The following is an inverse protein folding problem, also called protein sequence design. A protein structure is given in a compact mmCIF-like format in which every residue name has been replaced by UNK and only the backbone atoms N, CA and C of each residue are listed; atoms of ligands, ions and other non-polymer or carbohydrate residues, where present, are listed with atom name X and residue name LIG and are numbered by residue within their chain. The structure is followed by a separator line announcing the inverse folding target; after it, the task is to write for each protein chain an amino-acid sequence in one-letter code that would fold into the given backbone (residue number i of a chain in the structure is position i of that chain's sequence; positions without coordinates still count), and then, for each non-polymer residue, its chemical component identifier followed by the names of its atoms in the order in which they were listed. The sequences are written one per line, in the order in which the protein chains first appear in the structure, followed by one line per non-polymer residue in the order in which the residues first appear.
data_IF_776613555747
#
_entry.id   IF_776613555747
#
_cell.length_a   1.000
_cell.length_b   1.000
_cell.length_c   1.000
_cell.angle_alpha   90.00
_cell.angle_beta   90.00
_cell.angle_gamma   90.00
#
_symmetry.space_group_name_H-M   'P 1'
#
loop_
_entity.id
_entity.type
_entity.pdbx_description
1 polymer ?
#
# COMPACT_ATOMS: atom_id res chain seq x y z
N UNK A 1 28.55 -5.12 63.34
CA UNK A 1 27.64 -6.49 63.41
C UNK A 1 27.29 -6.53 61.76
N UNK A 2 27.85 -7.31 61.22
CA UNK A 2 27.06 -8.91 61.22
C UNK A 2 25.78 -8.37 60.95
N UNK A 3 24.79 -9.53 59.54
CA UNK A 3 24.91 -9.99 58.62
C UNK A 3 23.74 -9.92 57.45
N UNK A 4 24.09 -10.42 56.32
CA UNK A 4 24.80 -10.99 55.66
C UNK A 4 24.50 -12.19 55.46
N UNK A 5 24.10 -13.07 54.02
CA UNK A 5 24.14 -14.49 53.31
C UNK A 5 22.52 -15.03 54.09
N UNK A 6 21.77 -15.64 52.87
CA UNK A 6 22.00 -16.17 51.99
C UNK A 6 21.08 -15.96 50.32
N UNK A 7 21.66 -16.02 49.10
CA UNK A 7 21.24 -16.94 48.04
C UNK A 7 20.24 -17.52 47.83
N UNK A 8 19.80 -17.77 46.62
CA UNK A 8 20.13 -17.24 45.02
C UNK A 8 19.13 -18.24 44.43
N UNK A 9 18.93 -17.91 43.25
CA UNK A 9 18.00 -18.41 41.91
C UNK A 9 16.87 -18.56 41.93
N UNK A 10 15.77 -18.44 41.07
CA UNK A 10 15.46 -18.68 39.69
C UNK A 10 15.86 -17.79 38.87
N UNK A 11 16.29 -18.16 38.15
CA UNK A 11 16.86 -17.13 36.58
C UNK A 11 16.09 -18.25 35.39
N UNK A 12 15.06 -17.56 35.17
CA UNK A 12 14.30 -18.04 33.67
C UNK A 12 12.92 -17.87 33.54
N UNK A 13 12.27 -17.52 32.50
CA UNK A 13 11.33 -17.28 32.06
C UNK A 13 10.58 -15.35 32.34
N UNK A 14 10.59 -14.51 32.05
CA UNK A 14 10.09 -14.52 30.63
C UNK A 14 10.45 -13.06 30.23
N UNK A 15 11.38 -12.95 28.93
CA UNK A 15 11.52 -11.95 28.03
C UNK A 15 10.66 -12.02 26.71
N UNK A 16 9.80 -11.76 26.70
CA UNK A 16 9.05 -12.07 25.99
C UNK A 16 8.19 -10.72 25.37
N UNK A 17 7.99 -10.33 24.42
CA UNK A 17 6.85 -9.33 23.73
C UNK A 17 7.03 -7.61 24.80
N UNK A 18 8.38 -7.17 24.52
CA UNK A 18 8.11 -5.37 24.20
C UNK A 18 8.13 -4.99 22.77
N UNK A 19 7.52 -5.66 21.74
CA UNK A 19 7.19 -5.02 20.54
C UNK A 19 5.98 -4.94 20.10
N UNK A 20 5.03 -4.05 20.55
CA UNK A 20 3.47 -3.48 19.70
C UNK A 20 3.52 -1.54 19.85
N UNK A 21 4.48 -0.99 19.52
CA UNK A 21 4.19 0.18 19.25
C UNK A 21 3.07 0.44 18.28
N UNK A 22 2.10 0.90 18.80
CA UNK A 22 0.46 1.53 18.18
C UNK A 22 0.99 2.55 17.05
N UNK A 23 1.49 2.39 15.95
CA UNK A 23 1.45 3.30 15.19
C UNK A 23 -0.01 2.61 14.60
N UNK A 24 -0.84 3.53 15.26
CA UNK A 24 -2.41 3.65 14.16
C UNK A 24 -1.93 5.04 13.22
N UNK A 25 -1.18 4.67 12.25
CA UNK A 25 -1.35 5.90 11.68
C UNK A 25 -2.70 6.74 11.03
N UNK A 26 -2.84 7.62 11.55
CA UNK A 26 -4.05 8.51 11.38
C UNK A 26 -4.45 8.29 10.13
N UNK A 27 -5.43 7.69 9.67
CA UNK A 27 -6.01 7.51 8.20
C UNK A 27 -6.93 8.57 8.09
N UNK A 28 -6.15 9.69 7.00
CA UNK A 28 -6.95 10.87 6.62
C UNK A 28 -8.58 10.87 6.80
N UNK A 29 -9.31 11.64 7.01
CA UNK A 29 -10.31 11.66 7.26
C UNK A 29 -11.60 11.19 6.04
N UNK A 30 -11.06 10.79 5.37
CA UNK A 30 -11.91 10.44 4.20
C UNK A 30 -11.14 8.88 3.31
N UNK A 31 -10.06 8.08 3.94
CA UNK A 31 -9.65 7.39 3.74
C UNK A 31 -10.54 5.87 4.30
N UNK A 32 -10.54 5.06 3.32
CA UNK A 32 -11.43 3.76 3.48
C UNK A 32 -10.74 2.66 3.23
N UNK A 33 -11.31 1.61 3.95
CA UNK A 33 -10.33 -0.05 4.35
C UNK A 33 -11.25 -0.61 3.42
N UNK A 34 -11.54 -1.28 2.75
CA UNK A 34 -11.77 -2.68 2.12
C UNK A 34 -10.98 -3.43 2.67
N UNK A 35 -11.55 -4.23 3.46
CA UNK A 35 -10.54 -5.44 4.34
C UNK A 35 -10.50 -6.60 3.35
N UNK A 36 -9.61 -7.82 3.07
CA UNK A 36 -9.71 -8.95 3.00
C UNK A 36 -8.85 -9.81 3.58
N UNK A 37 -9.09 -10.48 3.81
CA UNK A 37 -8.77 -11.82 4.79
C UNK A 37 -8.14 -13.04 3.78
N UNK A 38 -8.58 -13.04 3.00
CA UNK A 38 -7.98 -14.27 1.70
C UNK A 38 -6.56 -14.11 1.83
N UNK A 39 -5.79 -15.57 1.34
CA UNK A 39 -4.67 -15.73 0.37
C UNK A 39 -4.04 -15.71 -0.57
N UNK A 40 -3.62 -13.89 -0.95
CA UNK A 40 -2.88 -14.06 -1.96
C UNK A 40 -3.72 -13.95 -3.65
N UNK A 41 -2.56 -12.21 -4.23
CA UNK A 41 -2.89 -12.25 -5.44
C UNK A 41 -4.52 -11.76 -5.65
N UNK A 42 -5.25 -11.69 -5.18
CA UNK A 42 -6.51 -11.75 -5.23
C UNK A 42 -7.42 -10.96 -6.85
N UNK A 43 -6.68 -10.62 -7.27
CA UNK A 43 -6.85 -9.95 -9.40
C UNK A 43 -5.94 -10.11 -9.86
N UNK A 44 -5.28 -11.20 -9.51
CA UNK A 44 -4.23 -11.51 -10.43
C UNK A 44 -4.31 -13.09 -10.46
N UNK A 45 -3.86 -14.14 -9.65
CA UNK A 45 -3.60 -15.74 -9.43
C UNK A 45 -5.18 -16.24 -8.85
N UNK A 46 -6.09 -15.55 -8.64
CA UNK A 46 -7.65 -16.14 -8.83
C UNK A 46 -8.45 -16.66 -9.56
N UNK A 47 -8.40 -17.55 -9.70
CA UNK A 47 -9.13 -17.77 -11.25
C UNK A 47 -10.72 -17.75 -11.05
N UNK A 48 -11.03 -17.85 -10.27
CA UNK A 48 -12.86 -17.83 -10.11
C UNK A 48 -13.10 -16.94 -8.89
N UNK A 49 -13.29 -15.65 -8.54
CA UNK A 49 -13.03 -14.77 -7.87
C UNK A 49 -14.78 -14.93 -7.89
N UNK A 50 -15.82 -15.11 -7.12
CA UNK A 50 -16.73 -15.15 -7.48
C UNK A 50 -18.04 -13.99 -6.11
N UNK A 51 -16.99 -13.85 -4.55
CA UNK A 51 -17.88 -13.13 -3.96
C UNK A 51 -17.02 -12.33 -3.42
N UNK A 52 -16.73 -11.18 -2.55
CA UNK A 52 -15.71 -10.45 -1.96
C UNK A 52 -15.99 -9.75 -0.80
N UNK A 53 -16.16 -10.23 0.28
CA UNK A 53 -16.85 -9.50 2.05
C UNK A 53 -15.66 -8.46 1.65
N UNK A 54 -16.26 -7.23 2.67
CA UNK A 54 -15.50 -5.94 2.59
C UNK A 54 -16.17 -5.27 3.69
N UNK A 55 -15.02 -4.43 4.41
CA UNK A 55 -15.40 -2.96 5.53
C UNK A 55 -15.52 -1.96 4.76
N UNK A 56 -16.76 -0.90 5.08
CA UNK A 56 -16.44 -0.04 4.31
C UNK A 56 -16.81 1.35 5.41
N UNK A 57 -16.26 2.70 4.97
CA UNK A 57 -16.71 3.86 6.05
C UNK A 57 -17.26 4.48 4.87
N UNK A 58 -17.72 4.61 3.71
CA UNK A 58 -18.67 5.54 2.63
C UNK A 58 -20.22 5.30 2.95
N UNK A 59 -21.27 6.08 3.06
CA UNK A 59 -22.17 6.33 2.16
C UNK A 59 -22.44 4.48 0.99
N UNK A 60 -23.69 4.06 1.78
CA UNK A 60 -23.96 3.07 0.84
C UNK A 60 -24.52 3.09 -0.40
N UNK A 61 -25.27 4.83 -0.86
CA UNK A 61 -25.27 5.10 -2.35
C UNK A 61 -24.74 5.80 -2.75
N UNK A 62 -22.88 5.49 -2.57
CA UNK A 62 -21.82 6.02 -3.38
C UNK A 62 -22.05 4.42 -3.98
N UNK A 63 -21.45 3.77 -2.95
CA UNK A 63 -21.08 1.93 -3.38
C UNK A 63 -22.28 1.47 -4.21
N UNK A 64 -23.41 1.40 -4.19
CA UNK A 64 -24.59 1.00 -5.05
C UNK A 64 -24.99 2.07 -6.33
N UNK A 65 -24.47 3.20 -6.09
CA UNK A 65 -24.38 4.14 -7.51
C UNK A 65 -23.18 3.58 -8.17
N UNK A 66 -21.75 3.31 -7.88
CA UNK A 66 -20.94 3.08 -8.24
C UNK A 66 -20.71 1.23 -9.35
N UNK A 67 -21.55 0.85 -8.34
CA UNK A 67 -21.87 -0.93 -8.63
C UNK A 67 -23.04 -1.35 -10.19
N UNK A 68 -24.10 0.01 -9.54
CA UNK A 68 -24.96 -0.31 -11.32
C UNK A 68 -24.13 0.15 -12.21
N UNK A 69 -23.21 0.62 -12.49
CA UNK A 69 -22.05 0.70 -13.80
C UNK A 69 -21.44 0.08 -14.00
N UNK A 70 -21.28 -1.60 -13.66
CA UNK A 70 -20.18 -2.46 -13.76
C UNK A 70 -20.26 -3.55 -13.63
N UNK A 71 -20.69 -3.93 -15.16
CA UNK A 71 -21.72 -5.58 -15.80
C UNK A 71 -20.57 -6.51 -14.96
N UNK A 72 -19.64 -6.47 -14.69
CA UNK A 72 -18.76 -7.62 -14.08
C UNK A 72 -19.54 -7.68 -12.27
N UNK A 73 -20.20 -6.76 -11.53
CA UNK A 73 -20.69 -6.87 -10.89
C UNK A 73 -22.57 -7.53 -10.81
N UNK A 74 -22.56 -8.67 -10.23
CA UNK A 74 -24.00 -8.66 -10.15
C UNK A 74 -25.35 -8.15 -9.02
N UNK A 75 -24.46 -8.02 -7.94
CA UNK A 75 -25.07 -7.48 -6.79
C UNK A 75 -23.96 -7.01 -5.54
N UNK A 76 -24.35 -5.84 -5.29
CA UNK A 76 -23.65 -5.68 -3.56
C UNK A 76 -24.82 -5.49 -2.32
N UNK A 77 -24.10 -6.46 -1.55
CA UNK A 77 -25.29 -6.61 -0.41
C UNK A 77 -24.58 -6.42 0.87
N UNK A 78 -25.31 -5.61 2.23
CA UNK A 78 -24.52 -4.85 3.07
C UNK A 78 -25.24 -5.04 4.62
N UNK A 79 -24.44 -5.47 5.30
CA UNK A 79 -24.90 -5.39 6.90
C UNK A 79 -24.22 -4.75 7.69
N UNK A 80 -24.50 -3.38 7.89
CA UNK A 80 -24.08 -2.79 9.05
C UNK A 80 -23.14 -1.88 8.26
N UNK A 81 -21.73 -2.09 8.87
CA UNK A 81 -20.43 -1.75 8.03
C UNK A 81 -20.09 -2.37 7.62
N UNK A 82 -20.58 -3.61 7.12
CA UNK A 82 -20.13 -4.76 6.34
C UNK A 82 -20.73 -4.60 5.20
N UNK A 83 -19.98 -5.47 3.70
CA UNK A 83 -21.08 -5.66 2.86
C UNK A 83 -20.05 -6.58 2.06
N UNK A 84 -20.71 -7.09 0.71
CA UNK A 84 -20.28 -7.92 0.38
C UNK A 84 -20.80 -8.27 -1.59
N UNK A 85 -19.73 -7.93 -2.29
CA UNK A 85 -19.69 -7.83 -3.45
C UNK A 85 -19.77 -9.09 -4.06
N UNK A 86 -20.88 -9.42 -5.29
CA UNK A 86 -21.12 -10.70 -5.90
C UNK A 86 -20.53 -10.13 -7.77
N UNK A 87 -19.96 -10.94 -7.77
CA UNK A 87 -19.42 -11.09 -9.22
C UNK A 87 -19.76 -12.31 -10.66
N UNK A 88 -20.15 -11.69 -11.28
CA UNK A 88 -20.92 -12.33 -12.71
C UNK A 88 -19.69 -12.84 -13.35
N UNK A 89 -18.60 -12.17 -13.46
CA UNK A 89 -17.25 -12.75 -13.99
C UNK A 89 -16.06 -12.32 -12.90
N UNK A 90 -14.82 -12.78 -13.07
CA UNK A 90 -13.76 -12.59 -12.42
C UNK A 90 -13.01 -11.41 -13.05
N UNK A 91 -13.20 -10.43 -11.99
CA UNK A 91 -12.67 -9.15 -12.24
C UNK A 91 -10.91 -8.90 -12.45
N UNK A 92 -10.54 -8.10 -13.53
CA UNK A 92 -9.18 -7.81 -13.83
C UNK A 92 -8.76 -7.14 -12.79
N UNK A 93 -7.46 -6.50 -12.46
CA UNK A 93 -7.58 -5.09 -12.07
C UNK A 93 -7.55 -4.08 -12.04
N UNK A 94 -7.98 -3.78 -13.30
CA UNK A 94 -8.39 -1.94 -13.74
C UNK A 94 -9.85 -2.73 -13.54
N UNK A 95 -10.66 -3.53 -14.09
CA UNK A 95 -11.84 -3.49 -13.68
C UNK A 95 -12.37 -3.27 -12.53
N UNK A 96 -11.86 -4.15 -11.37
CA UNK A 96 -11.95 -3.41 -9.76
C UNK A 96 -11.43 -1.82 -9.57
N UNK A 97 -10.56 -1.84 -10.07
CA UNK A 97 -9.81 -0.22 -9.63
C UNK A 97 -10.31 0.76 -10.27
N UNK A 98 -11.16 0.90 -11.26
CA UNK A 98 -12.26 1.79 -11.92
C UNK A 98 -13.46 1.81 -10.75
N UNK A 99 -13.81 0.91 -10.12
CA UNK A 99 -15.03 0.56 -9.54
C UNK A 99 -14.34 0.91 -7.96
N UNK A 100 -13.44 0.85 -7.27
CA UNK A 100 -13.20 1.23 -6.16
C UNK A 100 -12.99 2.58 -6.03
N UNK A 101 -12.01 2.99 -7.47
CA UNK A 101 -12.08 4.90 -7.96
C UNK A 101 -13.30 5.39 -7.66
N UNK A 102 -14.43 4.55 -8.39
CA UNK A 102 -16.00 5.35 -8.42
C UNK A 102 -16.73 5.15 -7.36
N UNK A 103 -16.24 4.27 -6.10
CA UNK A 103 -16.52 4.46 -5.01
C UNK A 103 -16.15 5.14 -4.16
N UNK A 104 -15.13 6.21 -4.63
CA UNK A 104 -14.28 6.93 -3.54
C UNK A 104 -13.32 6.77 -2.82
N UNK A 105 -13.21 4.83 -3.06
CA UNK A 105 -12.25 4.51 -2.54
C UNK A 105 -10.85 4.69 -2.86
N UNK A 106 -9.62 5.76 -2.46
CA UNK A 106 -8.35 5.68 -2.84
C UNK A 106 -7.28 5.08 -2.47
N UNK A 107 -7.45 4.13 -1.14
CA UNK A 107 -6.98 3.34 -0.89
C UNK A 107 -7.75 2.23 0.12
N UNK A 108 -7.11 0.65 0.32
CA UNK A 108 -7.24 -0.45 0.45
C UNK A 108 -6.59 -1.04 1.63
N UNK A 109 -6.95 -2.36 2.52
CA UNK A 109 -6.36 -2.80 3.16
C UNK A 109 -6.40 -4.68 2.86
N UNK A 110 -5.45 -5.35 2.58
CA UNK A 110 -5.38 -6.97 2.26
C UNK A 110 -4.36 -7.66 3.24
N UNK A 111 -5.10 -8.29 4.24
CA UNK A 111 -4.43 -8.53 5.30
C UNK A 111 -3.91 -7.17 6.54
N UNK A 112 -4.26 -6.53 6.30
CA UNK A 112 -3.49 -5.64 7.05
C UNK A 112 -2.56 -4.40 6.01
N UNK A 113 -2.27 -5.11 5.34
CA UNK A 113 -0.93 -4.11 4.46
C UNK A 113 -1.80 -3.02 3.33
N UNK A 114 -1.18 -1.95 3.57
CA UNK A 114 -2.13 -0.85 2.94
C UNK A 114 -1.96 -1.08 1.43
N UNK A 115 -2.99 -1.00 0.38
CA UNK A 115 -2.63 -0.82 -1.15
C UNK A 115 -3.24 0.28 -1.36
N UNK A 116 -3.00 1.16 -2.51
CA UNK A 116 -2.71 2.27 -3.17
C UNK A 116 -3.94 1.49 -4.57
N UNK A 117 -5.56 2.53 -4.49
CA UNK A 117 -6.45 2.22 -5.45
C UNK A 117 -5.85 1.99 -7.15
N UNK A 118 -5.31 2.82 -7.40
CA UNK A 118 -4.10 3.31 -8.35
C UNK A 118 -3.27 2.46 -8.52
N UNK A 119 -2.72 1.34 -8.05
CA UNK A 119 -1.75 0.34 -8.05
C UNK A 119 -2.86 -0.75 -8.29
N UNK A 120 -4.10 -1.06 -8.37
CA UNK A 120 -4.79 -1.99 -8.79
C UNK A 120 -4.05 -1.94 -10.52
N UNK A 121 -2.98 -2.54 -11.41
CA UNK A 121 -2.59 -2.57 -12.63
C UNK A 121 -2.77 -3.77 -13.58
N UNK A 122 -3.37 -3.32 -14.45
CA UNK A 122 -3.52 -4.53 -15.65
C UNK A 122 -1.49 -5.29 -16.13
N UNK A 123 -1.73 -6.42 -16.55
CA UNK A 123 -0.14 -6.51 -17.25
C UNK A 123 0.25 -5.56 -18.16
N UNK A 124 -0.31 -4.91 -19.14
CA UNK A 124 0.20 -3.69 -20.30
C UNK A 124 0.07 -2.87 -19.52
N UNK A 125 -0.65 -2.16 -18.62
CA UNK A 125 -0.32 -1.37 -17.73
C UNK A 125 1.02 -1.46 -17.05
N UNK A 126 1.28 -2.34 -16.58
CA UNK A 126 2.53 -2.67 -15.95
C UNK A 126 3.55 -2.43 -16.85
N UNK A 127 3.46 -2.78 -18.31
CA UNK A 127 4.31 -2.81 -19.29
C UNK A 127 4.42 -1.41 -19.93
N UNK A 128 4.02 -0.88 -19.68
CA UNK A 128 3.81 0.72 -20.18
C UNK A 128 4.39 1.63 -19.02
N UNK A 129 4.13 0.75 -17.51
CA UNK A 129 5.16 2.30 -16.53
C UNK A 129 6.14 1.66 -16.58
N UNK A 130 6.60 0.22 -16.47
CA UNK A 130 7.94 -0.64 -16.85
C UNK A 130 9.41 0.35 -18.39
N UNK A 131 8.59 0.61 -19.45
CA UNK A 131 8.87 1.43 -20.81
C UNK A 131 8.94 3.06 -19.96
N UNK A 132 8.32 3.40 -19.33
CA UNK A 132 8.90 4.83 -18.96
C UNK A 132 9.59 5.26 -17.82
N UNK A 133 10.22 4.01 -17.47
CA UNK A 133 11.73 4.80 -16.26
C UNK A 133 12.64 5.35 -17.10
N UNK A 134 13.37 5.99 -16.41
CA UNK A 134 14.78 6.42 -17.38
C UNK A 134 15.73 6.43 -15.92
N UNK A 135 16.93 5.65 -16.52
CA UNK A 135 17.76 5.52 -16.10
C UNK A 135 18.67 6.90 -15.82
N UNK A 136 19.18 7.39 -14.44
CA UNK A 136 20.03 8.13 -14.01
C UNK A 136 21.91 8.40 -15.04
N UNK A 137 21.84 9.71 -15.74
CA UNK A 137 22.58 9.42 -16.73
C UNK A 137 24.13 9.54 -16.09
N UNK A 138 23.78 9.90 -14.05
CA UNK A 138 25.09 10.69 -13.47
C UNK A 138 24.88 9.75 -12.31
N UNK A 139 26.76 8.81 -11.94
CA UNK A 139 26.74 7.70 -10.83
C UNK A 139 26.57 8.95 -9.71
N UNK A 140 25.95 7.77 -8.66
CA UNK A 140 26.35 8.49 -7.44
C UNK A 140 27.26 9.02 -7.12
N UNK A 141 27.07 10.03 -6.13
CA UNK A 141 27.78 11.11 -5.73
C UNK A 141 27.94 11.05 -4.56
N UNK A 142 28.94 11.06 -3.57
CA UNK A 142 29.30 11.04 -1.84
C UNK A 142 28.36 12.06 -1.25
N UNK A 143 28.47 13.65 -1.67
CA UNK A 143 27.80 14.60 -1.32
C UNK A 143 26.18 14.27 -1.52
N UNK A 144 25.88 13.25 -2.26
CA UNK A 144 24.19 13.13 -2.13
C UNK A 144 23.64 12.56 -1.06
N UNK A 145 24.34 11.88 0.04
CA UNK A 145 24.26 11.68 1.18
C UNK A 145 23.86 12.80 2.50
N UNK A 146 23.66 14.10 1.88
CA UNK A 146 23.57 15.02 2.58
C UNK A 146 22.18 16.02 2.77
N UNK A 147 21.14 16.10 3.41
CA UNK A 147 20.39 17.02 2.98
C UNK A 147 20.21 18.09 2.62
N UNK A 148 21.50 19.30 2.90
CA UNK A 148 22.13 19.94 2.07
C UNK A 148 22.14 20.18 0.67
N UNK A 149 22.42 19.09 -0.16
CA UNK A 149 22.50 18.82 -1.41
C UNK A 149 21.44 18.67 -2.38
N UNK A 150 21.14 18.90 -3.47
CA UNK A 150 19.89 18.93 -4.34
C UNK A 150 19.82 17.28 -5.30
N UNK A 151 21.12 17.00 -4.96
CA UNK A 151 21.24 15.79 -5.10
C UNK A 151 20.94 14.59 -4.38
N UNK A 152 21.13 14.65 -3.16
CA UNK A 152 20.31 13.90 -2.45
C UNK A 152 18.86 13.59 -2.38
N UNK A 153 18.07 14.66 -2.56
CA UNK A 153 16.62 14.73 -2.52
C UNK A 153 16.19 13.88 -4.72
N UNK A 154 17.06 14.35 -5.08
CA UNK A 154 17.06 13.50 -6.41
C UNK A 154 17.60 11.98 -6.57
N UNK A 155 18.48 11.85 -5.98
CA UNK A 155 18.74 10.25 -5.49
C UNK A 155 17.82 9.77 -5.01
N UNK A 156 17.12 10.38 -3.77
CA UNK A 156 15.82 9.37 -3.13
C UNK A 156 14.79 9.08 -3.95
N UNK A 157 14.58 10.02 -4.33
CA UNK A 157 13.12 10.00 -6.02
C UNK A 157 13.58 8.75 -6.65
N UNK A 158 14.76 9.28 -7.58
CA UNK A 158 15.80 8.05 -8.23
C UNK A 158 15.21 6.67 -7.91
N UNK A 159 16.34 6.54 -6.68
CA UNK A 159 16.49 4.97 -6.17
C UNK A 159 14.89 4.47 -5.71
N UNK A 160 13.90 5.24 -5.10
CA UNK A 160 12.61 4.82 -4.51
C UNK A 160 11.88 4.17 -6.36
N UNK A 161 11.97 4.86 -7.37
CA UNK A 161 11.37 5.29 -8.45
C UNK A 161 12.15 3.74 -9.14
N UNK A 162 13.66 3.64 -9.22
CA UNK A 162 14.09 2.11 -9.57
C UNK A 162 13.54 1.20 -8.85
N UNK A 163 14.26 1.10 -7.69
CA UNK A 163 12.84 -0.49 -6.83
C UNK A 163 11.26 -0.41 -7.43
N UNK A 164 10.62 0.96 -7.39
CA UNK A 164 9.26 0.56 -7.80
C UNK A 164 9.35 -0.21 -9.14
N UNK A 165 10.19 0.00 -10.45
CA UNK A 165 10.63 -0.34 -11.65
C UNK A 165 10.81 -2.22 -11.35
N UNK A 166 11.41 -2.45 -10.16
CA UNK A 166 12.31 -3.68 -10.45
C UNK A 166 11.37 -4.54 -9.88
N UNK A 167 10.27 -4.29 -9.09
CA UNK A 167 9.07 -4.70 -8.36
C UNK A 167 7.82 -4.51 -9.81
N UNK A 168 7.84 -3.71 -10.70
CA UNK A 168 6.70 -3.28 -11.94
C UNK A 168 7.43 -4.58 -12.84
N UNK A 169 8.61 -5.26 -12.97
CA UNK A 169 9.30 -6.13 -13.88
C UNK A 169 9.48 -7.27 -13.74
N UNK A 170 8.95 -7.90 -11.98
CA UNK A 170 8.90 -8.97 -11.59
C UNK A 170 7.40 -9.36 -11.04
N UNK A 171 7.97 -9.92 -9.64
CA UNK A 171 6.16 -10.62 -8.60
C UNK A 171 5.97 -9.27 -8.55
N UNK A 172 4.94 -8.14 -9.25
CA UNK A 172 4.30 -7.16 -8.87
C UNK A 172 2.86 -7.60 -7.99
N UNK A 173 2.18 -8.07 -8.04
CA UNK A 173 1.25 -8.92 -7.21
C UNK A 173 1.94 -9.39 -5.85
N UNK A 174 3.09 -9.81 -5.77
CA UNK A 174 3.60 -9.78 -4.21
C UNK A 174 4.28 -8.42 -3.57
N UNK A 175 4.49 -7.90 -4.71
CA UNK A 175 5.12 -6.34 -4.04
C UNK A 175 4.08 -5.67 -3.47
N UNK A 176 2.92 -5.93 -4.15
CA UNK A 176 1.27 -5.06 -4.22
C UNK A 176 0.71 -5.30 -3.18
N UNK A 177 0.56 -7.16 -3.07
CA UNK A 177 -0.28 -6.92 -1.57
C UNK A 177 0.90 -7.42 -0.15
N UNK A 178 2.27 -7.33 -0.23
CA UNK A 178 2.94 -7.14 0.37
C UNK A 178 2.76 -5.45 1.00
N UNK A 179 2.29 -4.99 0.59
CA UNK A 179 2.69 -3.01 0.57
C UNK A 179 3.85 -2.28 0.54
N UNK A 180 4.39 -3.18 -0.40
CA UNK A 180 5.61 -2.39 -0.94
C UNK A 180 5.96 -1.33 -1.65
N UNK A 181 4.95 -1.46 -2.71
CA UNK A 181 4.37 -0.65 -3.65
C UNK A 181 3.97 0.74 -3.12
N UNK A 182 2.80 0.90 -2.14
CA UNK A 182 2.14 1.91 -1.39
C UNK A 182 3.66 2.28 -0.26
N UNK A 183 4.60 1.71 0.11
CA UNK A 183 5.24 2.27 0.79
C UNK A 183 6.77 3.52 0.19
N UNK A 184 6.72 2.76 -1.00
CA UNK A 184 7.94 3.02 -2.06
C UNK A 184 7.74 4.14 -2.77
N UNK A 185 5.84 4.46 -3.48
CA UNK A 185 4.99 5.63 -3.82
C UNK A 185 5.16 6.63 -2.63
N UNK A 186 4.84 6.21 -1.46
CA UNK A 186 4.67 7.09 -0.35
C UNK A 186 6.35 7.82 -0.23
N UNK A 187 7.28 7.25 -0.56
CA UNK A 187 8.81 7.94 0.08
C UNK A 187 8.93 8.68 -1.35
N UNK A 188 8.52 8.37 -2.25
CA UNK A 188 8.87 9.05 -3.43
C UNK A 188 7.98 10.38 -3.20
N UNK A 189 6.60 10.78 -2.75
CA UNK A 189 5.85 12.11 -2.55
C UNK A 189 6.51 12.68 -1.30
N UNK A 190 6.86 11.83 -0.61
CA UNK A 190 7.88 12.78 0.75
C UNK A 190 9.30 13.58 -0.03
N UNK A 191 10.00 12.18 -0.57
CA UNK A 191 10.84 13.48 -1.70
C UNK A 191 10.84 13.81 -2.26
N UNK A 192 10.06 14.20 -2.97
CA UNK A 192 9.49 15.13 -3.71
C UNK A 192 8.69 16.47 -3.33
N UNK A 193 8.25 16.31 -1.93
CA UNK A 193 7.73 17.50 -1.21
C UNK A 193 8.69 18.13 -0.63
N UNK A 194 9.81 17.19 -0.32
CA UNK A 194 11.45 17.49 0.68
C UNK A 194 11.77 18.24 -0.25
N UNK A 195 11.99 18.01 -1.61
CA UNK A 195 12.73 18.60 -2.66
C UNK A 195 12.23 20.21 -2.79
N UNK A 196 10.98 19.90 -3.21
CA UNK A 196 10.17 21.39 -3.32
C UNK A 196 10.75 22.34 -2.33
N UNK A 197 10.10 22.25 -1.06
CA UNK A 197 10.42 22.58 0.54
C UNK A 197 11.96 23.41 0.30
N UNK A 198 13.06 22.48 0.28
CA UNK A 198 14.37 22.83 -0.13
C UNK A 198 14.80 23.57 -1.27
N UNK A 199 13.90 23.59 -2.60
CA UNK A 199 14.26 25.06 -3.93
C UNK A 199 13.37 25.85 -3.76
N UNK A 200 12.59 25.87 -2.36
CA UNK A 200 12.10 27.20 -1.82
C UNK A 200 12.51 28.21 -1.29
N UNK A 201 13.42 27.32 -0.28
CA UNK A 201 14.77 28.09 1.04
C UNK A 201 15.65 28.65 0.15
N UNK A 202 16.32 28.14 -0.76
CA UNK A 202 17.29 28.50 -1.61
C UNK A 202 17.51 29.37 -2.68
N UNK A 203 15.92 30.25 -3.04
CA UNK A 203 15.36 30.83 -3.83
C UNK A 203 15.42 32.66 -3.42
#
# INVERSE_FOLDING_TARGET
MRQLLYIFIILSASLKLAHSQDNKEILPPHSMSFQWNEESFLFYNTPSLKTLDFTFSVPVSVITGAAKKYSFIEKVEFSGSTGKIYFKENPSPSKMRKFLEKSDVTVFFVKGKKVLTETLLDKKELENLTGKFREMETPFQAEWNKPDNLGYYQFRIYHNEAKLQMMRSSNYPSHLYSGKVAEYISNIDAAKKELECFQLNNQ
#
